data_IF_976063546540
#
_entry.id   IF_976063546540
#
_cell.length_a   1.000
_cell.length_b   1.000
_cell.length_c   1.000
_cell.angle_alpha   90.00
_cell.angle_beta   90.00
_cell.angle_gamma   90.00
#
_symmetry.space_group_name_H-M   'P 1'
#
loop_
_entity.id
_entity.type
_entity.pdbx_description
1 polymer ?
#
# COMPACT_ATOMS: atom_id res chain seq x y z
N UNK A 1 8.14 4.92 -35.80
CA UNK A 1 8.90 3.99 -34.64
C UNK A 1 7.51 4.42 -33.41
N UNK A 2 7.62 3.18 -32.63
CA UNK A 2 6.29 3.89 -31.29
C UNK A 2 7.60 4.02 -30.28
N UNK A 3 7.82 4.59 -29.36
CA UNK A 3 8.73 5.67 -28.70
C UNK A 3 8.58 4.48 -27.18
N UNK A 4 9.63 3.61 -26.97
CA UNK A 4 9.72 3.27 -25.98
C UNK A 4 8.69 3.59 -24.82
N UNK A 5 7.98 2.43 -24.42
CA UNK A 5 7.14 2.90 -23.16
C UNK A 5 7.71 2.85 -21.86
N UNK A 6 7.90 4.20 -22.18
CA UNK A 6 8.83 5.06 -20.09
C UNK A 6 8.02 4.69 -19.11
N UNK A 7 8.07 4.14 -18.17
CA UNK A 7 7.63 3.60 -17.31
C UNK A 7 6.40 4.95 -16.15
N UNK A 8 5.23 5.02 -16.43
CA UNK A 8 4.50 5.56 -15.93
C UNK A 8 4.32 5.92 -14.45
N UNK A 9 4.64 6.87 -13.84
CA UNK A 9 4.86 6.72 -11.92
C UNK A 9 3.82 6.79 -11.04
N UNK A 10 2.28 5.84 -11.28
CA UNK A 10 0.97 6.01 -11.49
C UNK A 10 1.18 5.51 -9.74
N UNK A 11 0.91 6.41 -8.64
CA UNK A 11 0.15 6.14 -7.34
C UNK A 11 -1.55 5.45 -7.52
N UNK A 12 -1.47 4.99 -5.98
CA UNK A 12 -2.22 4.13 -5.90
C UNK A 12 -3.56 4.82 -5.86
N UNK A 13 -3.79 6.44 -5.87
CA UNK A 13 -5.15 7.08 -5.95
C UNK A 13 -5.23 7.15 -7.78
N UNK A 14 -4.55 7.39 -8.61
CA UNK A 14 -4.52 7.17 -10.20
C UNK A 14 -4.66 6.14 -10.78
N UNK A 15 -4.61 4.68 -10.19
CA UNK A 15 -4.94 3.57 -10.58
C UNK A 15 -6.87 3.64 -10.00
N UNK A 16 -6.75 4.04 -9.31
CA UNK A 16 -8.60 3.51 -8.74
C UNK A 16 -8.92 4.34 -9.99
N UNK A 17 -8.71 5.77 -9.97
CA UNK A 17 -9.60 6.66 -10.86
C UNK A 17 -9.56 6.22 -12.17
N UNK A 18 -8.21 5.47 -12.79
CA UNK A 18 -8.13 5.28 -14.17
C UNK A 18 -9.29 3.90 -14.28
N UNK A 19 -9.11 3.29 -12.88
CA UNK A 19 -10.18 1.95 -13.32
C UNK A 19 -11.33 2.39 -13.10
N UNK A 20 -11.94 3.62 -12.16
CA UNK A 20 -13.12 4.32 -12.29
C UNK A 20 -13.97 4.93 -13.43
N UNK A 21 -12.60 5.80 -14.71
CA UNK A 21 -13.02 6.26 -15.94
C UNK A 21 -12.85 4.41 -16.88
N UNK A 22 -12.42 3.90 -16.35
CA UNK A 22 -12.50 2.48 -17.82
C UNK A 22 -13.99 1.84 -17.17
N UNK A 23 -14.45 1.51 -16.28
CA UNK A 23 -15.86 1.09 -15.81
C UNK A 23 -17.09 2.30 -16.67
N UNK A 24 -16.93 3.51 -16.27
CA UNK A 24 -17.58 4.74 -17.10
C UNK A 24 -17.43 4.88 -18.72
N UNK A 25 -16.88 4.03 -19.26
CA UNK A 25 -16.69 3.93 -20.84
C UNK A 25 -17.56 2.99 -21.23
N UNK A 26 -18.34 3.43 -22.24
CA UNK A 26 -18.83 2.19 -23.26
C UNK A 26 -18.31 1.30 -23.45
N UNK A 27 -19.00 0.18 -23.23
CA UNK A 27 -18.71 -1.57 -23.84
C UNK A 27 -17.43 -0.66 -24.98
N UNK A 28 -16.23 -1.35 -24.96
CA UNK A 28 -15.53 -1.39 -25.97
C UNK A 28 -14.15 -2.01 -26.14
N UNK A 29 -13.34 -2.34 -26.97
CA UNK A 29 -11.91 -3.21 -26.98
C UNK A 29 -10.76 -2.51 -26.39
N UNK A 30 -10.24 -3.28 -25.04
CA UNK A 30 -9.66 -2.86 -24.24
C UNK A 30 -8.43 -1.96 -24.78
N UNK A 31 -7.78 -2.51 -25.98
CA UNK A 31 -6.93 -1.33 -26.60
C UNK A 31 -7.00 -0.08 -26.60
N UNK A 32 -8.75 0.56 -27.43
CA UNK A 32 -9.35 1.18 -27.41
C UNK A 32 -9.56 2.51 -26.33
N UNK A 33 -9.88 1.38 -25.30
CA UNK A 33 -10.32 1.96 -23.89
C UNK A 33 -9.11 2.50 -23.43
N UNK A 34 -7.63 1.99 -23.77
CA UNK A 34 -6.42 2.08 -22.96
C UNK A 34 -5.50 3.71 -23.62
N UNK A 35 -5.90 3.81 -25.34
CA UNK A 35 -5.99 4.82 -25.83
C UNK A 35 -6.70 6.07 -25.31
N UNK A 36 -7.77 6.27 -24.95
CA UNK A 36 -9.00 7.27 -24.19
C UNK A 36 -8.23 7.32 -23.27
N UNK A 37 -7.73 6.33 -22.43
CA UNK A 37 -7.20 7.10 -21.35
C UNK A 37 -5.66 7.04 -20.78
N UNK A 38 -5.12 7.38 -22.62
CA UNK A 38 -3.22 7.71 -22.60
C UNK A 38 -2.47 6.72 -21.73
N UNK A 39 -2.78 5.29 -21.64
CA UNK A 39 -2.04 4.62 -21.12
C UNK A 39 -1.62 3.22 -22.00
N UNK A 40 -1.01 2.54 -21.89
CA UNK A 40 -1.19 0.96 -22.82
C UNK A 40 -1.85 0.00 -22.23
N UNK A 41 -2.18 -0.87 -23.23
CA UNK A 41 -3.38 -1.83 -23.07
C UNK A 41 -2.53 -2.98 -22.03
N UNK A 42 -0.98 -3.09 -22.07
CA UNK A 42 -0.82 -4.05 -20.85
C UNK A 42 -0.66 -3.71 -19.71
N UNK A 43 -0.40 -2.36 -19.53
CA UNK A 43 -0.72 -1.52 -17.91
C UNK A 43 -2.43 -1.47 -17.72
N UNK A 44 -2.93 -1.54 -18.97
CA UNK A 44 -4.64 -1.67 -18.71
C UNK A 44 -4.92 -3.11 -18.00
N UNK A 45 -4.84 -3.94 -18.44
CA UNK A 45 -4.97 -5.27 -18.44
C UNK A 45 -4.81 -5.76 -17.10
N UNK A 46 -3.02 -5.03 -16.54
CA UNK A 46 -2.11 -5.47 -15.06
C UNK A 46 -3.75 -4.69 -14.12
N UNK A 47 -3.93 -3.19 -14.32
CA UNK A 47 -4.67 -2.98 -13.36
C UNK A 47 -5.97 -3.88 -13.42
N UNK A 48 -7.16 -4.28 -14.54
CA UNK A 48 -8.00 -4.60 -14.26
C UNK A 48 -7.81 -5.75 -14.09
N UNK A 49 -6.64 -6.73 -14.19
CA UNK A 49 -6.43 -7.69 -13.34
C UNK A 49 -6.15 -7.79 -11.65
N UNK A 50 -5.84 -6.41 -11.05
CA UNK A 50 -5.66 -6.92 -9.99
C UNK A 50 -6.42 -5.32 -9.60
N UNK A 51 -7.73 -5.66 -10.24
CA UNK A 51 -8.48 -4.01 -9.17
C UNK A 51 -8.72 -4.57 -7.83
N UNK A 52 -9.21 -5.79 -7.60
CA UNK A 52 -9.23 -5.79 -5.81
C UNK A 52 -8.41 -5.78 -5.15
N UNK A 53 -7.27 -6.33 -5.56
CA UNK A 53 -6.05 -5.53 -4.73
C UNK A 53 -5.71 -4.01 -4.57
N UNK A 54 -5.94 -3.31 -5.90
CA UNK A 54 -5.81 -2.04 -6.00
C UNK A 54 -7.30 -1.33 -5.19
N UNK A 55 -8.50 -1.71 -5.42
CA UNK A 55 -9.36 -1.33 -4.33
C UNK A 55 -8.97 -1.78 -2.95
N UNK A 56 -8.70 -2.75 -2.58
CA UNK A 56 -8.19 -3.21 -0.98
C UNK A 56 -7.45 -1.95 -0.63
N UNK A 57 -5.55 -2.17 -0.88
CA UNK A 57 -4.94 -1.30 -1.03
C UNK A 57 -5.68 0.12 -0.71
N UNK A 58 -6.49 0.73 -1.78
CA UNK A 58 -7.08 2.09 -1.28
C UNK A 58 -7.91 2.17 -0.20
N UNK A 59 -8.34 1.31 0.51
CA UNK A 59 -9.37 1.34 1.60
C UNK A 59 -8.38 1.77 3.17
N UNK A 60 -7.32 0.03 2.87
CA UNK A 60 -6.13 0.20 4.05
C UNK A 60 -4.95 0.86 4.49
N UNK A 61 -4.71 1.54 2.89
CA UNK A 61 -3.16 2.79 3.29
C UNK A 61 -3.91 4.16 4.01
N UNK A 62 -3.09 4.52 5.07
CA UNK A 62 -2.83 5.26 5.45
C UNK A 62 -2.63 6.43 4.46
N UNK A 63 -2.01 6.26 3.23
CA UNK A 63 -0.92 7.19 2.44
C UNK A 63 -1.14 6.81 0.65
N UNK A 64 -2.12 7.91 0.41
CA UNK A 64 -3.24 7.46 -0.78
C UNK A 64 -2.04 8.09 -2.10
N UNK A 65 -0.84 9.18 -1.91
CA UNK A 65 0.36 9.19 -2.40
C UNK A 65 1.29 7.63 -2.63
N UNK A 66 1.37 6.67 -1.90
CA UNK A 66 2.04 5.69 -2.18
C UNK A 66 1.76 4.95 -2.95
N UNK A 67 3.22 5.06 -3.97
CA UNK A 67 2.96 4.39 -5.47
C UNK A 67 3.40 2.65 -5.14
N UNK A 68 3.55 2.28 -4.03
CA UNK A 68 4.20 0.66 -3.70
C UNK A 68 3.69 0.31 -2.62
N UNK A 69 2.69 -0.59 -2.57
CA UNK A 69 2.78 -1.43 -0.86
C UNK A 69 3.99 -2.31 -0.63
N UNK A 70 4.33 -2.01 0.12
CA UNK A 70 5.54 -2.96 0.57
C UNK A 70 5.22 -3.56 2.18
N UNK A 71 5.27 -4.92 2.20
CA UNK A 71 4.88 -5.47 3.19
C UNK A 71 5.97 -5.44 4.18
N UNK A 72 6.76 -5.81 5.18
CA UNK A 72 7.36 -5.64 5.85
C UNK A 72 7.70 -6.95 6.24
N UNK A 73 8.87 -7.38 6.99
CA UNK A 73 8.96 -8.96 7.74
C UNK A 73 8.12 -9.35 8.01
N UNK A 74 7.96 -8.48 9.38
CA UNK A 74 7.26 -8.92 10.38
C UNK A 74 5.90 -7.90 10.77
N UNK A 75 4.86 -8.18 9.25
CA UNK A 75 3.39 -7.18 9.35
C UNK A 75 2.39 -7.26 10.60
N UNK A 76 2.86 -8.94 11.31
CA UNK A 76 1.69 -9.22 11.99
C UNK A 76 2.11 -8.11 13.32
N UNK A 77 3.82 -7.85 13.51
CA UNK A 77 4.10 -7.00 14.92
C UNK A 77 4.08 -5.90 14.17
N UNK A 78 3.94 -5.25 13.36
CA UNK A 78 3.83 -3.96 12.74
C UNK A 78 2.15 -3.34 13.34
N UNK A 79 1.53 -4.38 12.78
CA UNK A 79 -0.11 -4.04 13.13
C UNK A 79 -0.27 -3.98 14.12
N UNK A 80 0.02 -5.10 15.42
CA UNK A 80 -0.34 -5.12 16.59
C UNK A 80 0.61 -3.90 17.30
N UNK A 81 1.71 -3.20 17.08
CA UNK A 81 2.32 -2.11 17.25
C UNK A 81 1.39 -0.97 16.82
N UNK A 82 0.49 -1.14 15.78
CA UNK A 82 0.00 -0.27 15.10
C UNK A 82 -1.05 0.27 16.32
N UNK A 83 -1.71 -0.55 16.28
CA UNK A 83 -3.06 -0.59 17.05
C UNK A 83 -2.95 -0.36 18.57
N UNK A 84 -1.66 -1.05 19.37
CA UNK A 84 -1.44 -0.51 20.67
C UNK A 84 -0.84 0.90 20.67
N UNK A 85 -0.19 1.13 19.71
CA UNK A 85 0.06 3.11 19.58
C UNK A 85 -1.14 3.79 19.44
N UNK A 86 -1.84 3.45 18.54
CA UNK A 86 -3.20 4.21 18.57
C UNK A 86 -4.16 3.90 19.82
N UNK A 87 -4.23 3.23 20.59
CA UNK A 87 -4.43 3.18 21.89
C UNK A 87 -4.06 3.70 22.84
N UNK A 88 -3.01 4.31 22.91
CA UNK A 88 -2.05 4.78 23.80
C UNK A 88 -1.91 6.24 23.64
N UNK A 89 -1.94 6.73 22.26
CA UNK A 89 -2.38 8.22 21.61
C UNK A 89 -3.41 8.69 22.51
N UNK A 90 -4.51 7.63 22.29
CA UNK A 90 -6.16 8.61 22.52
C UNK A 90 -5.73 8.36 24.01
N UNK A 91 -4.83 8.78 25.03
CA UNK A 91 -4.97 8.61 26.46
C UNK A 91 -3.67 9.65 26.58
N UNK A 92 -3.51 10.24 25.54
CA UNK A 92 -2.55 11.93 25.35
C UNK A 92 -1.06 11.17 26.22
N UNK A 93 -0.60 9.90 26.03
CA UNK A 93 0.61 9.79 26.47
C UNK A 93 1.43 9.92 26.01
N UNK A 94 3.15 10.88 26.03
CA UNK A 94 4.18 10.53 25.39
C UNK A 94 4.71 9.94 25.35
N UNK A 95 4.94 9.01 23.91
CA UNK A 95 5.08 7.67 23.50
C UNK A 95 7.09 8.45 22.60
N UNK A 96 7.63 7.95 23.69
CA UNK A 96 9.24 8.05 22.61
C UNK A 96 9.98 6.76 22.07
N UNK A 97 10.71 6.56 20.92
CA UNK A 97 11.16 5.68 20.71
C UNK A 97 11.72 4.47 21.30
N UNK A 98 12.23 4.74 22.59
CA UNK A 98 12.63 3.27 23.12
C UNK A 98 11.26 3.13 23.64
N UNK A 99 10.31 3.63 23.57
CA UNK A 99 9.16 2.48 24.89
C UNK A 99 8.36 1.69 23.65
N UNK A 100 8.53 2.70 22.10
CA UNK A 100 7.92 2.28 20.70
C UNK A 100 8.34 0.37 20.96
N UNK A 101 9.99 1.02 20.53
CA UNK A 101 10.80 -0.94 20.65
C UNK A 101 10.33 -1.14 21.00
N UNK A 102 10.78 -1.58 22.88
CA UNK A 102 10.12 -2.46 23.70
C UNK A 102 9.38 -2.95 23.15
N UNK A 103 8.25 -2.17 23.13
CA UNK A 103 6.85 -2.70 22.73
C UNK A 103 6.70 -3.54 21.47
N UNK A 104 7.69 -3.28 20.21
CA UNK A 104 7.79 -4.20 19.59
C UNK A 104 8.31 -5.51 19.95
N UNK A 105 8.82 -5.65 20.45
CA UNK A 105 10.31 -6.69 20.88
C UNK A 105 9.14 -7.86 21.43
N UNK A 106 8.16 -7.19 22.95
CA UNK A 106 6.85 -7.52 23.20
C UNK A 106 6.15 -8.58 22.61
N UNK A 107 5.66 -7.86 21.71
CA UNK A 107 4.57 -7.93 20.56
C UNK A 107 5.00 -8.98 19.75
N UNK A 108 6.22 -9.25 18.97
CA UNK A 108 6.92 -10.07 18.50
C UNK A 108 6.72 -10.86 19.23
N UNK A 109 7.38 -11.38 20.59
CA UNK A 109 7.34 -12.39 21.36
C UNK A 109 6.32 -12.94 21.83
N UNK A 110 5.56 -12.62 22.04
CA UNK A 110 3.84 -13.11 21.91
C UNK A 110 3.38 -13.64 21.11
N UNK A 111 3.71 -12.75 19.71
CA UNK A 111 3.06 -13.57 18.26
C UNK A 111 4.37 -14.34 17.83
N UNK A 112 5.07 -15.38 18.65
CA UNK A 112 6.03 -15.98 18.17
C UNK A 112 7.61 -16.16 17.72
N UNK A 113 7.45 -14.84 16.94
CA UNK A 113 8.86 -14.49 16.26
C UNK A 113 10.00 -13.95 17.38
N UNK A 114 10.50 -15.25 17.90
CA UNK A 114 11.36 -15.49 19.51
C UNK A 114 12.87 -14.52 18.39
N UNK A 115 13.56 -14.42 17.29
CA UNK A 115 14.11 -13.71 16.85
C UNK A 115 14.36 -12.37 16.03
N UNK A 116 13.09 -11.45 16.75
CA UNK A 116 12.56 -10.27 16.20
C UNK A 116 13.66 -9.47 17.21
N UNK A 117 14.51 -8.88 16.50
CA UNK A 117 14.82 -7.70 17.12
C UNK A 117 14.19 -6.70 16.20
N UNK A 118 13.92 -5.85 17.13
CA UNK A 118 13.46 -4.30 16.28
C UNK A 118 14.75 -3.19 16.24
N UNK A 119 15.17 -3.14 15.12
CA UNK A 119 16.54 -1.93 14.14
C UNK A 119 15.80 -0.89 14.07
N UNK A 120 16.63 0.29 14.20
CA UNK A 120 16.54 1.76 13.74
C UNK A 120 15.96 1.88 12.82
N UNK A 121 16.36 1.30 11.32
CA UNK A 121 15.58 1.17 10.44
C UNK A 121 14.61 0.89 9.79
N UNK A 122 14.46 -0.21 10.84
CA UNK A 122 12.73 -1.01 10.85
C UNK A 122 11.57 -0.46 11.08
N UNK A 123 11.91 1.14 12.08
CA UNK A 123 11.01 1.82 12.81
C UNK A 123 10.91 2.81 12.11
N UNK A 124 11.55 3.66 11.01
CA UNK A 124 12.01 4.54 10.10
C UNK A 124 10.93 4.88 8.87
#
# INVERSE_FOLDING_TARGET
>A
MPKGTQRQNINLREKCEMLKKYDALPSCIQSSAAIKLGITQSTLSRFVRNRKKISEDSTSNINPKRKKIRDGKDVAVENALLQWFTNVRTLNAPINRGILMEKAAILASKLGHKGFKPTDGWLS
#
